data_IF_822640536679
#
_entry.id   IF_822640536679
#
_cell.length_a   1.000
_cell.length_b   1.000
_cell.length_c   1.000
_cell.angle_alpha   90.00
_cell.angle_beta   90.00
_cell.angle_gamma   90.00
#
_symmetry.space_group_name_H-M   'P 1'
#
loop_
_entity.id
_entity.type
_entity.pdbx_description
1 polymer ?
#
# COMPACT_ATOMS: atom_id res chain seq x y z
N UNK A 1 -20.06 23.70 -37.32
CA UNK A 1 -19.19 23.47 -36.04
C UNK A 1 -19.12 24.44 -35.08
N UNK A 2 -18.39 25.61 -35.08
CA UNK A 2 -18.37 26.68 -35.01
C UNK A 2 -19.87 27.97 -34.98
N UNK A 3 -20.45 27.60 -36.15
CA UNK A 3 -21.63 28.47 -35.85
C UNK A 3 -22.76 27.82 -34.84
N UNK A 4 -22.07 26.82 -34.29
CA UNK A 4 -23.53 26.41 -33.55
C UNK A 4 -23.01 25.53 -32.10
N UNK A 5 -23.16 25.89 -30.77
CA UNK A 5 -22.58 25.30 -29.45
C UNK A 5 -22.56 24.04 -29.65
N UNK A 6 -21.35 23.29 -28.90
CA UNK A 6 -20.89 22.40 -29.03
C UNK A 6 -21.93 21.01 -28.70
N UNK A 7 -22.94 21.32 -27.87
CA UNK A 7 -24.76 20.63 -27.16
C UNK A 7 -25.32 20.50 -28.40
N UNK A 8 -25.45 21.25 -29.14
CA UNK A 8 -26.59 21.19 -30.53
C UNK A 8 -26.33 19.55 -31.24
N UNK A 9 -27.54 19.48 -31.30
CA UNK A 9 -27.65 17.72 -31.91
C UNK A 9 -27.13 17.39 -33.50
N UNK A 10 -27.48 18.98 -34.00
CA UNK A 10 -27.03 18.70 -35.07
C UNK A 10 -25.14 18.59 -35.29
N UNK A 11 -24.45 19.86 -34.53
CA UNK A 11 -23.26 19.89 -34.23
C UNK A 11 -22.73 17.99 -34.29
N UNK A 12 -23.42 17.65 -32.97
CA UNK A 12 -23.16 16.23 -32.51
C UNK A 12 -22.92 15.17 -33.38
N UNK A 13 -24.17 15.10 -33.86
CA UNK A 13 -24.25 14.28 -35.32
C UNK A 13 -22.90 14.17 -36.43
N UNK A 14 -23.04 15.92 -36.69
CA UNK A 14 -21.61 16.03 -37.89
C UNK A 14 -20.24 15.08 -37.00
N UNK A 15 -19.97 15.77 -35.45
CA UNK A 15 -18.85 15.07 -35.26
C UNK A 15 -18.83 13.47 -35.20
N UNK A 16 -19.77 13.07 -34.78
CA UNK A 16 -19.92 11.60 -34.43
C UNK A 16 -19.87 10.87 -35.92
N UNK A 17 -20.27 11.52 -37.02
CA UNK A 17 -19.88 11.28 -39.12
C UNK A 17 -18.65 11.44 -39.12
N UNK A 18 -18.14 12.29 -38.68
CA UNK A 18 -16.55 12.56 -39.04
C UNK A 18 -15.77 11.58 -38.17
N UNK A 19 -16.40 11.42 -37.44
CA UNK A 19 -15.13 10.43 -36.11
C UNK A 19 -15.02 9.44 -36.59
N UNK A 20 -16.25 8.31 -37.04
CA UNK A 20 -16.56 7.35 -37.37
C UNK A 20 -15.84 7.20 -38.77
N UNK A 21 -15.62 8.37 -40.07
CA UNK A 21 -14.95 8.08 -41.18
C UNK A 21 -13.93 8.10 -40.87
N UNK A 22 -13.24 8.54 -39.91
CA UNK A 22 -11.25 9.00 -40.22
C UNK A 22 -11.05 7.70 -38.81
N UNK A 23 -11.81 6.89 -38.28
CA UNK A 23 -11.22 5.86 -37.38
C UNK A 23 -10.42 5.44 -38.16
N UNK A 24 -10.61 4.69 -39.05
CA UNK A 24 -9.50 3.71 -40.17
C UNK A 24 -7.78 4.83 -40.10
N UNK A 25 -8.17 6.20 -40.20
CA UNK A 25 -6.54 6.95 -40.08
C UNK A 25 -5.74 6.62 -38.74
N UNK A 26 -6.63 6.27 -37.50
CA UNK A 26 -6.09 6.43 -36.04
C UNK A 26 -5.62 4.69 -36.16
N UNK A 27 -6.42 3.63 -36.76
CA UNK A 27 -5.67 2.10 -36.88
C UNK A 27 -4.73 1.88 -37.48
N UNK A 28 -4.37 3.03 -38.95
CA UNK A 28 -2.93 2.33 -39.15
C UNK A 28 -2.21 3.37 -38.36
N UNK A 29 -2.06 4.77 -38.17
CA UNK A 29 -1.23 4.86 -36.92
C UNK A 29 -1.19 4.08 -35.87
N UNK A 30 -1.95 3.34 -35.22
CA UNK A 30 -1.58 2.77 -34.41
C UNK A 30 -0.66 2.02 -35.03
N UNK A 31 -1.05 0.90 -36.11
CA UNK A 31 0.07 -0.05 -36.11
C UNK A 31 1.52 0.26 -36.80
N UNK A 32 0.84 1.44 -37.38
CA UNK A 32 2.58 2.12 -37.78
C UNK A 32 2.90 2.33 -36.46
N UNK A 33 2.51 2.52 -35.25
CA UNK A 33 3.62 2.70 -34.13
C UNK A 33 3.58 1.56 -33.29
N UNK A 34 2.76 0.56 -33.52
CA UNK A 34 3.33 -0.88 -33.16
C UNK A 34 4.85 -1.70 -33.93
N UNK A 35 4.41 -1.37 -35.17
CA UNK A 35 5.95 -1.50 -36.05
C UNK A 35 7.48 -1.22 -35.72
N UNK A 36 7.01 0.24 -35.43
CA UNK A 36 7.80 1.26 -34.81
C UNK A 36 8.63 0.64 -33.51
N UNK A 37 7.81 -0.48 -32.33
CA UNK A 37 7.74 -0.46 -31.10
C UNK A 37 7.54 -2.03 -30.96
N UNK A 38 8.04 -3.02 -31.19
CA UNK A 38 8.17 -4.20 -31.53
C UNK A 38 7.81 -4.93 -29.42
N UNK A 39 8.16 -4.52 -28.89
CA UNK A 39 8.66 -4.85 -27.36
C UNK A 39 7.13 -4.14 -26.84
N UNK A 40 5.70 -3.14 -27.60
CA UNK A 40 4.76 -3.12 -27.11
C UNK A 40 3.95 -4.44 -27.70
N UNK A 41 3.88 -4.88 -28.13
CA UNK A 41 3.18 -5.54 -29.20
C UNK A 41 3.05 -7.33 -28.27
N UNK A 42 4.62 -7.96 -27.43
CA UNK A 42 4.03 -8.60 -26.56
C UNK A 42 3.01 -8.09 -25.34
N UNK A 43 2.34 -8.70 -25.38
CA UNK A 43 0.74 -8.54 -24.23
C UNK A 43 1.24 -9.34 -23.20
N UNK A 44 0.68 -9.26 -21.95
CA UNK A 44 1.11 -10.38 -20.85
C UNK A 44 0.20 -11.58 -21.41
N UNK A 45 0.99 -12.90 -21.71
CA UNK A 45 0.50 -14.18 -22.05
C UNK A 45 -0.98 -14.87 -21.68
N UNK A 46 -1.62 -14.43 -22.50
CA UNK A 46 -2.68 -14.49 -22.27
C UNK A 46 -3.68 -15.45 -22.94
N UNK A 47 -3.43 -17.38 -22.75
CA UNK A 47 -3.15 -18.38 -23.78
C UNK A 47 -4.86 -18.15 -24.47
N UNK A 48 -4.16 -19.03 -25.52
CA UNK A 48 -5.38 -19.01 -26.64
C UNK A 48 -4.62 -19.24 -27.93
N UNK A 49 -3.49 -20.37 -28.51
CA UNK A 49 -3.01 -21.16 -29.42
C UNK A 49 -1.80 -21.69 -29.40
N UNK A 50 -2.50 -23.26 -29.21
CA UNK A 50 -1.59 -24.30 -30.13
C UNK A 50 -0.66 -24.64 -30.58
N UNK A 51 0.87 -24.20 -30.41
CA UNK A 51 1.86 -24.51 -31.13
C UNK A 51 2.96 -24.46 -30.50
N UNK A 52 3.45 -25.59 -31.01
CA UNK A 52 4.89 -26.38 -30.11
C UNK A 52 5.86 -25.37 -30.78
N UNK A 53 6.67 -24.68 -29.76
CA UNK A 53 7.63 -24.52 -29.70
C UNK A 53 8.43 -24.33 -28.57
N UNK A 54 9.59 -25.41 -28.25
CA UNK A 54 10.02 -25.49 -26.83
C UNK A 54 10.77 -24.12 -26.31
N UNK A 55 11.14 -24.03 -25.25
CA UNK A 55 11.26 -22.67 -23.87
C UNK A 55 12.60 -23.26 -23.67
N UNK A 56 13.60 -21.94 -24.29
CA UNK A 56 14.97 -21.66 -24.07
C UNK A 56 15.11 -20.60 -24.54
N UNK A 57 15.49 -20.22 -23.05
CA UNK A 57 15.39 -18.69 -22.85
C UNK A 57 13.84 -17.87 -22.24
N UNK A 58 13.66 -18.30 -20.88
CA UNK A 58 12.39 -17.88 -20.62
C UNK A 58 12.74 -16.04 -20.11
N UNK A 59 13.24 -15.39 -20.50
CA UNK A 59 13.35 -14.45 -20.10
C UNK A 59 11.93 -13.95 -19.68
N UNK A 60 11.50 -13.82 -18.31
CA UNK A 60 9.72 -12.77 -18.08
C UNK A 60 9.50 -11.94 -18.73
N UNK A 61 9.20 -12.00 -20.03
CA UNK A 61 8.69 -10.67 -20.94
C UNK A 61 7.47 -10.28 -20.53
N UNK A 62 8.14 -9.63 -19.29
CA UNK A 62 6.50 -8.71 -18.96
C UNK A 62 5.76 -8.09 -19.72
N UNK A 63 4.58 -8.19 -19.80
CA UNK A 63 3.71 -7.96 -21.09
C UNK A 63 3.76 -6.51 -21.16
N UNK A 64 3.68 -6.11 -21.83
CA UNK A 64 3.49 -4.29 -22.57
C UNK A 64 2.56 -3.63 -21.69
N UNK A 65 2.55 -2.45 -20.71
CA UNK A 65 1.57 -2.15 -19.82
C UNK A 65 0.32 -1.11 -20.58
N UNK A 66 0.75 -1.17 -22.45
CA UNK A 66 -0.53 -0.38 -22.88
C UNK A 66 -0.48 -2.01 -24.08
N UNK A 67 -1.87 -2.36 -24.08
CA UNK A 67 -2.60 -2.84 -24.78
C UNK A 67 -2.78 -1.84 -26.83
N UNK A 68 -2.68 -2.77 -27.34
CA UNK A 68 -3.38 -1.81 -29.41
C UNK A 68 -4.46 -1.64 -28.42
N UNK A 69 -5.13 -1.85 -28.31
CA UNK A 69 -6.89 -1.20 -27.49
C UNK A 69 -6.72 0.04 -26.97
N UNK A 70 -5.84 -0.01 -25.94
CA UNK A 70 -5.16 1.22 -25.01
C UNK A 70 -5.01 2.67 -25.92
N UNK A 71 -4.28 2.09 -27.11
CA UNK A 71 -3.49 2.78 -28.25
C UNK A 71 -4.64 3.22 -29.13
N UNK A 72 -5.34 2.34 -29.31
CA UNK A 72 -6.73 2.97 -30.37
C UNK A 72 -7.51 4.09 -29.60
N UNK A 73 -7.98 3.74 -28.28
CA UNK A 73 -8.97 4.60 -27.85
C UNK A 73 -8.13 5.86 -27.31
N UNK A 74 -6.77 5.93 -27.12
CA UNK A 74 -5.93 7.08 -26.62
C UNK A 74 -5.76 7.94 -28.05
N UNK A 75 -5.72 7.29 -28.96
CA UNK A 75 -5.52 7.96 -30.82
C UNK A 75 -7.00 8.39 -30.86
N UNK A 76 -7.90 7.83 -30.72
CA UNK A 76 -9.66 8.05 -30.58
C UNK A 76 -10.46 9.46 -29.97
N UNK A 77 -9.60 9.37 -28.90
CA UNK A 77 -9.40 10.95 -27.86
C UNK A 77 -8.57 11.64 -28.74
N UNK A 78 -7.10 11.78 -29.23
CA UNK A 78 -6.76 12.66 -30.29
C UNK A 78 -7.32 12.96 -31.42
N UNK A 79 -8.20 12.24 -32.17
CA UNK A 79 -8.90 12.40 -33.11
C UNK A 79 -9.94 13.35 -32.47
N UNK A 80 -10.51 12.89 -32.18
CA UNK A 80 -12.02 13.88 -30.83
C UNK A 80 -11.09 14.95 -30.90
N UNK A 81 -10.55 15.36 -30.17
CA UNK A 81 -9.68 17.17 -29.53
C UNK A 81 -9.51 17.94 -30.99
N UNK A 82 -9.22 16.58 -32.05
CA UNK A 82 -8.69 17.41 -33.67
C UNK A 82 -9.36 18.16 -34.10
N UNK A 83 -10.92 17.19 -33.96
CA UNK A 83 -12.00 17.44 -34.32
C UNK A 83 -12.48 18.86 -33.94
N UNK A 84 -12.70 18.70 -32.94
CA UNK A 84 -13.10 20.11 -31.74
C UNK A 84 -12.30 21.15 -32.30
N UNK A 85 -11.05 21.04 -32.86
CA UNK A 85 -10.19 22.27 -32.85
C UNK A 85 -9.91 22.81 -34.01
N UNK A 86 -10.25 21.85 -34.93
CA UNK A 86 -10.00 22.12 -36.40
C UNK A 86 -10.80 22.94 -36.95
N UNK A 87 -10.27 23.85 -37.90
CA UNK A 87 -11.05 24.92 -38.49
C UNK A 87 -11.68 24.35 -40.05
N UNK A 88 -12.72 24.47 -40.36
CA UNK A 88 -12.80 23.94 -42.06
C UNK A 88 -12.99 24.96 -43.07
N UNK A 89 -12.50 26.33 -42.30
CA UNK A 89 -12.09 27.82 -43.84
C UNK A 89 -10.63 27.47 -44.37
N UNK A 90 -10.12 26.33 -42.74
CA UNK A 90 -8.56 26.09 -43.77
C UNK A 90 -8.79 24.89 -44.75
N UNK A 91 -9.67 24.37 -44.71
CA UNK A 91 -9.88 23.37 -46.10
C UNK A 91 -9.94 23.55 -47.54
N UNK A 92 -10.88 24.86 -47.27
CA UNK A 92 -11.27 25.56 -48.64
C UNK A 92 -9.67 25.71 -49.32
N UNK A 93 -9.44 25.12 -50.63
CA UNK A 93 -8.47 25.77 -51.23
C UNK A 93 -8.82 26.40 -52.30
N UNK A 94 -10.19 26.72 -52.20
CA UNK A 94 -10.53 27.82 -53.09
C UNK A 94 -10.53 29.41 -53.09
N UNK A 95 -10.39 29.96 -51.86
CA UNK A 95 -9.95 31.55 -51.49
C UNK A 95 -8.15 31.79 -52.14
N UNK A 96 -8.34 32.44 -53.12
CA UNK A 96 -7.34 32.60 -53.45
C UNK A 96 -7.73 34.08 -53.69
N UNK A 97 -8.03 35.01 -52.55
CA UNK A 97 -7.53 36.40 -52.51
C UNK A 97 -6.94 36.90 -51.35
N UNK A 98 -5.98 37.86 -51.24
CA UNK A 98 -5.01 38.27 -50.46
C UNK A 98 -5.80 38.79 -49.19
N UNK A 99 -6.31 38.88 -48.41
CA UNK A 99 -6.51 39.10 -46.98
C UNK A 99 -5.34 38.86 -45.87
N UNK A 100 -4.95 39.72 -45.26
CA UNK A 100 -3.44 40.41 -44.74
C UNK A 100 -3.10 39.60 -42.93
N UNK A 101 -3.98 38.31 -43.06
CA UNK A 101 -3.17 37.63 -41.79
C UNK A 101 -2.60 36.69 -42.83
N UNK A 102 -1.58 36.30 -41.72
CA UNK A 102 -0.32 35.55 -42.03
C UNK A 102 -0.67 34.00 -41.69
N UNK A 103 -1.92 33.36 -41.86
CA UNK A 103 -2.47 31.90 -41.64
C UNK A 103 -1.85 31.03 -43.69
N UNK A 104 -1.39 30.21 -43.37
CA UNK A 104 -0.51 29.26 -44.18
C UNK A 104 -1.63 28.19 -44.82
N UNK A 105 -1.10 28.35 -46.00
CA UNK A 105 -2.20 27.05 -46.88
C UNK A 105 -2.81 25.79 -46.23
N UNK A 106 -4.17 26.07 -46.02
CA UNK A 106 -4.74 25.37 -45.11
C UNK A 106 -4.97 23.38 -44.85
N UNK A 107 -4.41 23.07 -44.62
CA UNK A 107 -4.20 21.12 -44.55
C UNK A 107 -5.88 20.24 -44.22
N UNK A 108 -5.57 19.68 -44.91
CA UNK A 108 -6.91 18.58 -44.60
C UNK A 108 -7.20 18.20 -43.40
N UNK A 109 -8.00 18.18 -42.98
CA UNK A 109 -8.51 17.35 -41.54
C UNK A 109 -7.30 16.21 -41.26
N UNK A 110 -7.50 15.14 -42.20
CA UNK A 110 -6.53 13.99 -41.94
C UNK A 110 -5.28 14.41 -42.04
N UNK A 111 -4.58 15.55 -42.74
CA UNK A 111 -3.52 15.93 -41.81
C UNK A 111 -2.91 16.53 -41.02
N UNK A 112 -3.90 17.32 -40.86
CA UNK A 112 -4.03 17.85 -38.80
C UNK A 112 -4.33 16.94 -37.95
N UNK A 113 -5.31 15.89 -37.98
CA UNK A 113 -5.77 14.87 -37.21
C UNK A 113 -4.56 14.16 -36.88
N UNK A 114 -3.62 13.79 -37.76
CA UNK A 114 -2.72 13.22 -37.50
C UNK A 114 -1.33 13.58 -36.53
N UNK A 115 -1.32 15.12 -36.37
CA UNK A 115 -0.98 15.44 -35.43
C UNK A 115 -1.38 15.08 -33.62
N UNK A 116 -2.25 14.93 -33.72
CA UNK A 116 -2.83 15.21 -32.62
C UNK A 116 -3.12 13.56 -32.56
N UNK A 117 -3.78 13.02 -32.91
CA UNK A 117 -3.39 11.42 -32.72
C UNK A 117 -2.21 10.90 -32.58
N UNK A 118 -0.84 11.12 -33.25
CA UNK A 118 0.03 10.61 -33.09
C UNK A 118 0.89 11.44 -31.56
N UNK A 119 0.51 12.63 -31.39
CA UNK A 119 1.09 13.30 -29.88
C UNK A 119 -0.05 12.79 -28.63
N UNK A 120 -0.88 12.33 -28.97
CA UNK A 120 -1.82 11.48 -27.50
C UNK A 120 -1.60 10.32 -27.54
N UNK A 121 -1.10 9.59 -28.75
CA UNK A 121 -0.81 8.26 -28.24
C UNK A 121 0.87 8.01 -27.60
N UNK A 122 1.94 9.17 -28.15
CA UNK A 122 3.39 9.13 -27.61
C UNK A 122 3.00 9.60 -26.48
N UNK A 123 2.34 10.78 -26.31
CA UNK A 123 1.75 10.91 -24.78
C UNK A 123 1.56 9.63 -23.74
N UNK A 124 0.59 8.63 -24.43
CA UNK A 124 -0.14 8.16 -23.41
C UNK A 124 1.27 6.85 -23.39
N UNK A 125 1.98 6.65 -24.36
CA UNK A 125 2.99 5.64 -24.43
C UNK A 125 3.92 5.88 -23.19
N UNK A 126 4.56 7.45 -22.70
CA UNK A 126 5.08 8.13 -22.06
C UNK A 126 4.73 7.56 -20.53
N UNK A 127 3.26 8.17 -20.77
CA UNK A 127 2.83 8.05 -19.04
C UNK A 127 2.54 6.73 -18.94
N UNK A 128 2.21 5.67 -19.18
CA UNK A 128 1.99 4.17 -18.66
C UNK A 128 2.52 3.31 -19.45
N UNK A 129 3.86 3.64 -20.41
CA UNK A 129 4.94 2.18 -20.84
C UNK A 129 5.37 1.45 -19.49
N UNK A 130 5.62 2.03 -18.66
CA UNK A 130 6.84 1.60 -17.37
C UNK A 130 5.37 1.34 -16.32
N UNK A 131 5.88 0.41 -15.84
CA UNK A 131 5.11 0.09 -13.98
C UNK A 131 4.31 1.40 -13.25
N UNK A 132 5.54 2.35 -13.72
CA UNK A 132 5.38 3.34 -12.47
C UNK A 132 6.19 4.41 -13.35
N UNK A 133 5.14 5.84 -13.10
CA UNK A 133 5.19 6.34 -13.89
C UNK A 133 6.74 7.80 -13.72
N UNK A 134 6.92 7.98 -14.53
CA UNK A 134 8.18 8.90 -15.05
C UNK A 134 7.90 10.20 -15.33
N UNK A 135 8.80 11.22 -14.88
CA UNK A 135 8.51 12.65 -15.61
C UNK A 135 8.60 12.79 -16.93
N UNK A 136 8.61 13.54 -17.97
CA UNK A 136 8.75 13.60 -19.31
C UNK A 136 9.90 13.97 -19.42
N UNK A 137 10.45 14.88 -18.76
CA UNK A 137 11.88 15.74 -18.55
C UNK A 137 12.37 14.64 -19.29
N UNK A 138 12.81 13.00 -17.87
CA UNK A 138 13.55 12.25 -18.06
C UNK A 138 13.34 11.04 -19.01
N UNK A 139 12.31 10.67 -19.24
CA UNK A 139 12.04 10.44 -20.73
C UNK A 139 12.48 10.96 -21.95
N UNK A 140 12.13 12.08 -22.60
CA UNK A 140 12.80 13.00 -22.87
C UNK A 140 14.31 12.60 -23.15
N UNK A 141 15.07 13.11 -21.97
CA UNK A 141 16.15 12.94 -21.67
C UNK A 141 16.95 11.25 -22.17
N UNK A 142 16.55 10.37 -21.41
CA UNK A 142 16.51 9.08 -21.67
C UNK A 142 16.67 8.74 -23.56
N UNK A 143 15.38 9.40 -24.44
CA UNK A 143 15.54 8.99 -25.63
C UNK A 143 16.79 9.82 -26.18
N UNK A 144 17.21 10.79 -26.12
CA UNK A 144 18.34 11.53 -26.47
C UNK A 144 19.46 10.72 -25.98
N UNK A 145 19.99 10.49 -24.90
CA UNK A 145 21.31 10.08 -23.96
C UNK A 145 21.04 8.54 -25.68
N UNK A 146 19.92 7.77 -25.63
CA UNK A 146 19.99 6.64 -26.33
C UNK A 146 20.48 7.11 -27.82
N UNK A 147 20.04 8.11 -28.21
CA UNK A 147 20.34 8.37 -29.43
C UNK A 147 21.76 9.18 -29.66
N UNK A 148 22.07 10.28 -28.67
CA UNK A 148 23.82 10.23 -28.80
C UNK A 148 24.75 9.15 -28.45
N UNK A 149 23.90 8.03 -27.59
CA UNK A 149 24.85 6.83 -27.58
C UNK A 149 25.16 6.11 -29.07
N UNK A 150 24.01 6.29 -29.68
CA UNK A 150 24.14 5.73 -31.04
C UNK A 150 24.77 6.24 -32.41
N UNK A 151 25.08 7.53 -32.20
CA UNK A 151 25.77 8.83 -32.54
C UNK A 151 27.12 8.19 -32.41
N UNK A 152 27.61 8.33 -31.32
CA UNK A 152 28.90 7.87 -30.81
C UNK A 152 29.23 6.79 -30.96
N UNK A 153 28.31 5.52 -31.33
CA UNK A 153 28.93 4.38 -31.61
C UNK A 153 28.87 3.40 -30.42
N UNK A 154 28.68 4.21 -29.20
CA UNK A 154 28.63 3.46 -28.00
C UNK A 154 27.44 2.28 -27.57
N UNK A 155 28.12 1.66 -27.28
CA UNK A 155 27.21 -0.32 -26.47
C UNK A 155 26.29 0.85 -25.33
N UNK A 156 25.23 0.33 -24.84
CA UNK A 156 24.56 0.84 -23.88
C UNK A 156 25.05 0.31 -22.34
N UNK A 157 25.54 -0.71 -22.63
CA UNK A 157 26.47 -1.29 -21.21
C UNK A 157 27.69 -0.40 -20.64
N UNK A 158 28.24 0.42 -21.93
CA UNK A 158 29.27 0.81 -21.65
C UNK A 158 28.28 2.23 -20.99
N UNK A 159 27.69 2.72 -21.76
CA UNK A 159 26.58 3.78 -20.78
C UNK A 159 26.32 3.96 -19.48
N UNK A 160 25.68 2.74 -19.12
CA UNK A 160 25.40 2.50 -17.59
C UNK A 160 27.01 2.17 -16.69
N UNK A 161 28.19 2.15 -17.60
CA UNK A 161 29.06 1.45 -16.24
C UNK A 161 29.78 3.63 -16.17
N UNK A 162 29.42 4.31 -17.59
CA UNK A 162 29.48 5.56 -16.86
C UNK A 162 28.92 6.27 -16.10
N UNK A 163 27.82 5.35 -15.70
CA UNK A 163 26.76 6.37 -14.58
C UNK A 163 27.94 6.59 -12.86
N UNK A 164 28.81 5.46 -12.51
CA UNK A 164 30.07 5.73 -11.76
C UNK A 164 30.66 6.28 -12.10
N UNK A 165 31.04 7.89 -11.74
CA UNK A 165 31.95 9.07 -12.26
C UNK A 165 33.40 8.51 -12.10
N UNK A 166 33.80 7.64 -11.51
CA UNK A 166 35.59 7.54 -11.61
C UNK A 166 35.77 6.85 -13.13
N UNK A 167 35.23 6.76 -14.18
CA UNK A 167 35.79 5.84 -15.13
C UNK A 167 35.44 6.53 -16.58
N UNK A 168 36.26 7.31 -16.54
CA UNK A 168 36.07 7.73 -18.33
C UNK A 168 35.08 9.35 -17.87
N UNK A 169 35.30 10.49 -17.54
CA UNK A 169 34.76 11.91 -17.48
C UNK A 169 34.64 12.31 -19.06
N UNK A 170 35.62 12.33 -19.85
CA UNK A 170 35.74 13.03 -21.00
C UNK A 170 34.52 12.15 -21.83
N UNK A 171 34.41 10.66 -21.89
CA UNK A 171 33.23 10.24 -22.78
C UNK A 171 32.03 10.80 -22.21
N UNK A 172 31.44 10.69 -21.16
CA UNK A 172 30.91 10.94 -20.05
C UNK A 172 30.26 12.51 -20.52
N UNK A 173 31.17 13.29 -20.67
CA UNK A 173 31.02 14.94 -21.16
C UNK A 173 30.67 15.24 -22.71
N UNK A 174 31.20 14.15 -23.32
CA UNK A 174 30.62 14.30 -24.95
C UNK A 174 29.42 13.89 -24.78
N UNK A 175 29.08 13.20 -24.17
CA UNK A 175 27.73 12.36 -24.02
C UNK A 175 26.69 13.11 -24.18
N UNK A 176 27.22 13.85 -23.05
CA UNK A 176 25.94 14.64 -22.09
C UNK A 176 25.75 16.02 -23.02
N UNK A 177 26.91 16.37 -24.11
CA UNK A 177 26.79 17.45 -24.47
C UNK A 177 26.29 17.36 -26.03
N UNK A 178 26.00 15.62 -26.92
CA UNK A 178 25.72 15.34 -27.50
C UNK A 178 23.87 15.32 -27.54
N UNK A 179 23.63 14.45 -25.97
CA UNK A 179 21.75 14.63 -25.85
C UNK A 179 21.70 15.94 -25.30
N UNK A 180 22.20 17.15 -24.98
CA UNK A 180 22.30 18.74 -24.37
C UNK A 180 21.41 18.00 -22.85
N UNK A 181 22.52 17.47 -22.20
CA UNK A 181 21.84 17.22 -20.42
C UNK A 181 22.86 17.85 -20.11
N UNK A 182 22.68 19.20 -19.03
CA UNK A 182 23.67 19.74 -18.08
C UNK A 182 23.61 19.40 -16.57
N UNK A 183 22.40 18.49 -16.38
CA UNK A 183 22.09 18.07 -14.99
C UNK A 183 22.62 16.88 -14.69
N UNK A 184 23.46 16.39 -13.99
CA UNK A 184 23.96 15.19 -13.20
C UNK A 184 22.55 14.52 -12.83
N UNK A 185 21.85 14.51 -12.20
CA UNK A 185 20.65 13.92 -11.66
C UNK A 185 19.79 13.82 -13.37
N UNK A 186 19.43 14.43 -14.15
CA UNK A 186 18.97 14.34 -15.40
C UNK A 186 19.67 12.89 -15.84
N UNK A 187 20.72 12.81 -16.05
CA UNK A 187 21.30 11.78 -16.60
C UNK A 187 21.58 10.66 -15.98
N UNK A 188 21.65 10.63 -14.46
CA UNK A 188 21.95 9.55 -14.14
C UNK A 188 20.10 8.57 -13.75
N UNK A 189 19.18 9.37 -13.80
CA UNK A 189 17.95 9.09 -13.95
C UNK A 189 17.20 8.70 -15.47
N UNK A 190 18.18 9.41 -16.37
CA UNK A 190 17.57 9.36 -18.16
C UNK A 190 18.57 7.63 -18.02
N UNK A 191 19.52 7.24 -17.65
CA UNK A 191 19.58 5.80 -17.32
C UNK A 191 19.11 4.87 -16.96
N UNK A 192 18.63 5.11 -15.49
CA UNK A 192 18.14 4.48 -14.66
C UNK A 192 16.63 3.68 -15.04
N UNK A 193 15.70 4.86 -16.31
CA UNK A 193 14.79 4.61 -16.73
C UNK A 193 14.75 3.65 -18.01
N UNK A 194 16.38 4.19 -18.50
CA UNK A 194 16.40 3.25 -20.10
C UNK A 194 16.58 1.48 -19.61
N UNK A 195 17.52 1.84 -18.18
CA UNK A 195 17.90 0.47 -17.78
C UNK A 195 16.64 -0.73 -17.76
N UNK A 196 15.70 -0.20 -16.87
CA UNK A 196 14.33 -0.67 -16.11
C UNK A 196 13.86 -1.24 -17.75
N UNK A 197 13.44 -0.04 -18.65
CA UNK A 197 13.05 -0.43 -19.97
C UNK A 197 13.48 -1.58 -20.58
N UNK A 198 14.61 -1.69 -20.44
CA UNK A 198 15.54 -2.78 -21.57
C UNK A 198 15.25 -4.19 -20.38
N UNK A 199 15.74 -3.84 -19.09
CA UNK A 199 15.59 -5.32 -18.40
C UNK A 199 14.02 -6.19 -18.29
N UNK A 200 13.27 -5.11 -18.60
CA UNK A 200 11.70 -5.65 -18.09
C UNK A 200 11.11 -5.81 -16.80
N UNK A 201 11.98 -5.33 -15.87
CA UNK A 201 12.13 -5.65 -14.42
C UNK A 201 12.15 -4.66 -13.57
N UNK A 202 11.36 -3.75 -13.12
CA UNK A 202 11.46 -2.55 -11.87
C UNK A 202 12.48 -2.78 -11.11
N UNK A 203 13.16 -4.08 -10.76
CA UNK A 203 14.31 -3.89 -9.49
C UNK A 203 15.04 -5.25 -9.62
N UNK A 204 16.16 -5.74 -9.87
CA UNK A 204 16.28 -6.55 -9.57
C UNK A 204 16.28 -6.79 -8.18
N UNK A 205 16.21 -8.21 -8.04
CA UNK A 205 15.79 -9.12 -6.64
C UNK A 205 17.06 -8.88 -6.52
N UNK A 206 17.75 -8.14 -5.18
CA UNK A 206 18.74 -8.28 -4.94
C UNK A 206 18.99 -9.56 -3.64
N UNK A 207 20.35 -10.02 -4.02
CA UNK A 207 20.33 -11.45 -2.79
C UNK A 207 19.73 -11.31 -1.30
N UNK A 208 19.62 -9.78 -0.57
CA UNK A 208 18.45 -9.92 -0.06
C UNK A 208 17.48 -9.76 0.60
N UNK A 209 16.88 -9.47 -0.59
CA UNK A 209 15.02 -9.92 -1.12
C UNK A 209 14.91 -11.26 -0.97
N UNK A 210 15.61 -11.77 -2.12
CA UNK A 210 15.39 -13.35 -2.38
C UNK A 210 15.50 -13.85 -0.64
N UNK A 211 14.31 -14.38 -0.80
CA UNK A 211 13.87 -15.64 -0.03
C UNK A 211 14.70 -16.52 -0.68
N UNK A 212 16.11 -16.73 -0.70
CA UNK A 212 16.85 -17.79 -1.39
C UNK A 212 16.00 -18.93 -0.73
N UNK A 213 15.74 -20.19 -1.06
CA UNK A 213 15.59 -21.28 -0.36
C UNK A 213 16.86 -21.77 -0.08
N UNK A 214 16.69 -20.97 1.12
CA UNK A 214 18.30 -21.86 1.79
C UNK A 214 18.24 -23.31 2.25
N UNK A 215 19.19 -24.33 2.17
CA UNK A 215 18.56 -25.58 2.33
C UNK A 215 17.48 -25.83 3.82
N UNK A 216 16.66 -26.66 4.04
CA UNK A 216 15.75 -27.04 4.93
C UNK A 216 17.12 -27.24 6.31
N UNK A 217 18.10 -27.30 6.38
CA UNK A 217 19.37 -27.55 7.35
C UNK A 217 19.13 -25.91 7.56
N UNK A 218 19.45 -25.58 6.97
CA UNK A 218 20.07 -23.34 6.97
C UNK A 218 18.88 -22.91 7.59
N UNK A 219 17.85 -23.09 7.25
CA UNK A 219 16.11 -22.81 7.55
C UNK A 219 16.12 -23.04 8.92
N UNK A 220 16.52 -24.41 9.84
CA UNK A 220 16.53 -24.73 10.86
C UNK A 220 17.46 -24.64 11.78
N UNK A 221 18.47 -24.73 11.73
CA UNK A 221 19.71 -23.74 12.23
C UNK A 221 18.87 -22.15 12.73
N UNK A 222 19.00 -21.37 11.81
CA UNK A 222 18.46 -20.52 12.04
C UNK A 222 17.32 -19.84 12.87
N UNK A 223 16.59 -20.69 12.32
CA UNK A 223 15.25 -21.12 13.16
C UNK A 223 15.22 -21.75 14.49
N UNK A 224 16.33 -22.41 14.88
CA UNK A 224 16.62 -22.47 16.24
C UNK A 224 17.16 -21.82 17.33
N UNK A 225 18.68 -21.56 16.28
CA UNK A 225 18.79 -20.24 17.01
C UNK A 225 18.31 -18.60 17.48
N UNK A 226 17.13 -18.46 16.34
CA UNK A 226 15.99 -17.45 16.54
C UNK A 226 15.83 -17.32 17.78
N UNK A 227 15.03 -19.32 17.98
CA UNK A 227 14.23 -19.50 19.21
C UNK A 227 14.83 -19.78 20.41
N UNK A 228 16.54 -20.00 20.33
CA UNK A 228 17.39 -20.23 21.35
C UNK A 228 17.70 -18.28 21.95
N UNK A 229 17.48 -17.59 20.87
CA UNK A 229 17.93 -16.18 21.47
C UNK A 229 16.67 -15.65 22.06
N UNK A 230 15.41 -15.76 21.42
CA UNK A 230 13.98 -15.46 22.33
C UNK A 230 13.92 -16.22 23.33
N UNK A 231 14.07 -17.47 23.22
CA UNK A 231 14.20 -18.41 24.70
C UNK A 231 15.12 -17.98 26.00
N UNK A 232 16.20 -17.40 25.62
CA UNK A 232 17.83 -16.40 26.12
C UNK A 232 17.26 -15.14 26.78
N UNK A 233 16.82 -14.24 26.01
CA UNK A 233 16.45 -13.14 26.44
C UNK A 233 15.74 -13.31 27.90
N UNK A 234 13.85 -13.68 27.89
CA UNK A 234 13.69 -13.81 29.28
C UNK A 234 14.04 -14.20 30.13
N UNK A 235 14.82 -15.16 29.86
CA UNK A 235 15.66 -15.96 31.13
C UNK A 235 16.55 -15.12 31.67
N UNK A 236 17.44 -14.27 30.78
CA UNK A 236 18.58 -13.57 31.27
C UNK A 236 17.53 -12.07 31.84
N UNK A 237 16.54 -11.85 31.73
CA UNK A 237 15.97 -10.66 32.17
C UNK A 237 15.38 -11.07 33.93
N UNK A 238 14.95 -12.69 33.86
CA UNK A 238 14.61 -12.58 34.75
C UNK A 238 15.31 -13.34 35.99
N UNK A 239 16.99 -13.86 35.66
CA UNK A 239 17.94 -13.71 36.14
C UNK A 239 18.19 -12.53 37.18
N UNK A 240 18.36 -11.42 36.30
CA UNK A 240 18.79 -10.08 36.80
C UNK A 240 17.83 -9.38 37.27
N UNK A 241 16.79 -9.54 37.24
CA UNK A 241 15.14 -9.47 38.63
C UNK A 241 15.70 -9.73 39.24
N UNK A 242 15.78 -11.17 39.67
CA UNK A 242 15.87 -12.16 40.73
C UNK A 242 16.68 -11.96 41.49
N UNK A 243 18.22 -10.57 41.25
CA UNK A 243 18.96 -10.26 42.01
C UNK A 243 18.47 -8.99 42.99
N UNK A 244 17.22 -8.38 42.68
CA UNK A 244 16.69 -7.36 43.80
C UNK A 244 15.60 -7.60 44.07
N UNK A 245 14.96 -8.28 43.70
CA UNK A 245 13.46 -8.66 43.67
C UNK A 245 13.30 -10.34 44.35
N UNK A 246 11.98 -10.10 45.12
CA UNK A 246 11.31 -11.30 45.75
C UNK A 246 10.69 -12.09 44.87
N UNK A 247 10.78 -13.24 44.81
CA UNK A 247 10.35 -14.39 43.96
C UNK A 247 8.99 -13.80 43.71
N UNK A 248 7.65 -13.41 44.54
CA UNK A 248 6.42 -13.05 44.23
C UNK A 248 6.61 -11.82 43.42
N UNK A 249 8.07 -10.80 43.78
CA UNK A 249 7.37 -9.93 42.88
C UNK A 249 7.86 -9.92 41.60
N UNK A 250 8.95 -10.39 41.11
CA UNK A 250 9.55 -11.26 40.31
C UNK A 250 8.40 -12.09 39.41
N UNK A 251 7.28 -12.54 39.89
CA UNK A 251 6.47 -13.14 39.41
C UNK A 251 5.19 -12.51 39.07
N UNK A 252 4.86 -11.25 39.54
CA UNK A 252 3.84 -10.40 39.39
C UNK A 252 4.22 -9.67 38.33
N UNK A 253 5.73 -9.77 38.29
CA UNK A 253 6.15 -8.35 36.60
C UNK A 253 6.04 -9.49 35.68
N UNK A 254 6.75 -10.96 36.00
CA UNK A 254 7.01 -11.86 34.71
C UNK A 254 5.51 -11.64 33.66
N UNK A 255 4.17 -12.22 35.24
CA UNK A 255 3.40 -12.23 34.02
C UNK A 255 2.43 -10.91 33.88
N UNK A 256 2.94 -9.70 34.29
CA UNK A 256 2.31 -8.47 34.02
C UNK A 256 3.06 -8.05 32.36
N UNK A 257 4.35 -8.51 32.29
CA UNK A 257 5.14 -8.11 31.51
C UNK A 257 5.28 -9.13 29.76
N UNK A 258 4.91 -10.10 30.66
CA UNK A 258 4.87 -11.50 29.54
C UNK A 258 6.15 -12.14 28.99
N UNK A 259 7.38 -11.44 30.43
CA UNK A 259 8.37 -12.54 30.48
C UNK A 259 8.44 -14.08 30.33
N UNK A 260 7.30 -15.09 31.09
CA UNK A 260 7.05 -16.11 31.15
C UNK A 260 6.01 -16.27 30.03
N UNK A 261 5.88 -17.29 29.25
CA UNK A 261 4.59 -17.12 28.55
C UNK A 261 3.80 -18.37 29.51
N UNK A 262 2.27 -17.83 29.01
CA UNK A 262 1.13 -18.10 29.85
C UNK A 262 0.73 -19.44 29.79
N UNK A 263 1.42 -20.56 29.17
CA UNK A 263 1.36 -21.73 28.70
C UNK A 263 2.74 -22.69 29.94
N UNK A 264 3.77 -21.83 30.63
CA UNK A 264 4.34 -22.75 31.38
C UNK A 264 3.80 -22.43 32.76
N UNK A 265 3.09 -21.80 33.24
CA UNK A 265 1.98 -21.90 34.36
C UNK A 265 1.00 -22.67 34.53
N UNK A 266 0.61 -23.26 33.11
CA UNK A 266 -0.39 -24.00 32.84
C UNK A 266 -0.06 -25.72 33.44
N UNK A 267 -0.77 -25.59 34.68
CA UNK A 267 -0.85 -27.64 35.57
C UNK A 267 0.43 -27.96 35.73
N UNK A 268 1.38 -27.33 36.48
CA UNK A 268 2.28 -27.79 38.02
C UNK A 268 1.76 -27.14 38.81
N UNK A 269 1.22 -28.27 39.71
CA UNK A 269 0.92 -28.44 40.72
C UNK A 269 1.93 -27.95 41.51
N UNK A 270 2.21 -26.79 42.33
CA UNK A 270 3.30 -26.30 43.24
C UNK A 270 3.31 -27.04 44.21
N UNK A 271 3.85 -28.36 44.29
CA UNK A 271 4.04 -28.80 45.26
C UNK A 271 3.89 -28.40 46.44
N UNK A 272 3.00 -28.59 47.50
CA UNK A 272 2.58 -27.87 49.41
C UNK A 272 4.19 -28.26 49.49
N UNK A 273 4.74 -27.45 49.20
CA UNK A 273 6.27 -27.38 50.13
C UNK A 273 6.18 -26.07 51.17
N UNK A 274 5.29 -25.80 51.96
CA UNK A 274 5.47 -25.16 52.91
C UNK A 274 4.19 -25.11 53.61
N UNK A 275 3.33 -26.01 54.51
CA UNK A 275 2.24 -26.44 55.08
C UNK A 275 1.96 -24.96 56.67
N UNK A 276 1.76 -24.01 55.96
CA UNK A 276 0.99 -23.01 57.05
C UNK A 276 0.07 -22.69 56.24
N UNK A 277 -1.13 -23.17 56.88
CA UNK A 277 -2.60 -23.11 56.11
C UNK A 277 -2.58 -21.77 55.38
N UNK A 278 -2.94 -22.40 54.24
CA UNK A 278 -3.36 -21.26 53.31
C UNK A 278 -5.06 -20.31 54.01
N UNK A 279 -4.66 -19.17 54.48
CA UNK A 279 -5.96 -18.61 54.99
C UNK A 279 -6.46 -17.94 53.13
N UNK A 280 -7.44 -18.39 52.78
CA UNK A 280 -8.11 -18.24 51.53
C UNK A 280 -8.51 -16.82 52.15
N UNK A 281 -7.56 -15.64 51.40
CA UNK A 281 -7.52 -14.42 51.67
C UNK A 281 -8.97 -13.92 51.09
N UNK A 282 -10.09 -13.71 51.48
CA UNK A 282 -11.24 -13.65 51.14
C UNK A 282 -11.04 -11.84 50.69
N UNK A 283 -11.14 -11.51 49.20
CA UNK A 283 -10.79 -10.03 48.78
C UNK A 283 -11.94 -9.39 48.80
N UNK A 284 -12.40 -9.03 50.26
CA UNK A 284 -13.02 -7.83 50.43
C UNK A 284 -13.58 -7.02 49.49
N UNK A 285 -12.29 -6.31 49.00
CA UNK A 285 -12.41 -5.17 48.21
C UNK A 285 -12.80 -5.66 46.84
N UNK A 286 -12.37 -6.77 46.57
CA UNK A 286 -13.25 -7.36 44.89
C UNK A 286 -14.34 -7.83 44.62
N UNK A 287 -14.93 -8.17 46.54
CA UNK A 287 -15.97 -8.66 46.31
C UNK A 287 -17.24 -7.26 46.74
N UNK A 288 -16.51 -6.11 47.38
CA UNK A 288 -17.08 -5.03 47.48
C UNK A 288 -17.60 -4.15 46.14
N UNK A 289 -16.32 -4.37 45.02
CA UNK A 289 -16.06 -3.72 43.75
C UNK A 289 -17.30 -4.31 43.22
N UNK A 290 -17.51 -5.78 43.11
CA UNK A 290 -17.87 -6.65 41.79
C UNK A 290 -19.70 -5.95 42.97
N UNK A 291 -20.21 -5.79 44.24
CA UNK A 291 -21.15 -5.32 44.96
C UNK A 291 -21.35 -3.79 44.76
N UNK A 292 -20.59 -3.41 44.18
CA UNK A 292 -21.00 -1.68 44.55
C UNK A 292 -21.18 -1.50 42.82
N UNK A 293 -20.30 -2.13 41.96
CA UNK A 293 -19.98 -1.75 40.54
C UNK A 293 -20.35 -2.91 40.10
N UNK A 294 -20.88 -3.93 40.19
CA UNK A 294 -20.79 -5.09 39.22
C UNK A 294 -22.37 -5.44 38.64
N UNK A 295 -23.05 -5.90 37.80
CA UNK A 295 -24.32 -5.94 37.07
C UNK A 295 -25.18 -5.60 38.20
N UNK A 296 -25.25 -6.20 39.09
CA UNK A 296 -26.29 -6.07 39.91
C UNK A 296 -25.55 -5.65 41.25
N UNK A 297 -24.65 -4.78 41.35
CA UNK A 297 -23.66 -4.01 42.21
C UNK A 297 -25.20 -3.02 42.71
N UNK A 298 -24.94 -2.10 43.50
CA UNK A 298 -25.76 -1.04 44.50
C UNK A 298 -25.72 0.00 43.71
N UNK A 299 -24.29 0.56 43.08
CA UNK A 299 -24.52 1.93 42.11
C UNK A 299 -24.29 1.63 40.39
N UNK A 300 -24.72 0.06 40.30
CA UNK A 300 -25.23 -0.48 38.79
C UNK A 300 -26.42 0.77 38.33
N UNK A 301 -27.21 1.18 38.82
CA UNK A 301 -28.34 2.11 38.40
C UNK A 301 -27.85 3.23 38.21
N UNK A 302 -26.52 3.99 38.52
CA UNK A 302 -26.14 5.46 38.27
C UNK A 302 -24.95 5.31 37.33
N UNK A 303 -24.82 3.93 36.69
CA UNK A 303 -23.99 3.94 35.12
C UNK A 303 -24.87 4.09 33.98
N UNK A 304 -26.15 3.61 34.63
CA UNK A 304 -27.26 3.60 33.42
C UNK A 304 -27.79 5.42 32.95
N UNK A 305 -27.23 5.90 32.40
CA UNK A 305 -27.56 7.09 31.76
C UNK A 305 -29.14 7.37 31.35
N UNK A 306 -30.00 8.17 31.90
CA UNK A 306 -31.29 8.32 31.91
C UNK A 306 -32.43 8.56 30.87
N UNK A 307 -33.07 7.19 30.11
CA UNK A 307 -34.10 7.75 28.92
C UNK A 307 -34.93 7.75 30.07
N UNK A 308 -35.45 8.96 29.78
CA UNK A 308 -36.99 9.94 29.94
C UNK A 308 -38.04 8.68 29.73
N UNK A 309 -38.80 8.09 31.20
CA UNK A 309 -40.03 7.39 30.58
C UNK A 309 -41.04 8.63 31.07
N UNK A 310 -41.82 8.74 30.22
CA UNK A 310 -43.61 9.60 30.73
C UNK A 310 -44.26 8.05 30.79
N UNK A 311 -44.72 8.32 31.94
CA UNK A 311 -45.41 7.02 32.06
C UNK A 311 -47.33 7.63 32.16
N UNK A 312 -48.41 6.69 32.20
CA UNK A 312 -49.44 6.79 31.40
C UNK A 312 -50.33 7.41 32.00
N UNK A 313 -51.78 7.63 30.37
CA UNK A 313 -53.10 8.38 31.21
C UNK A 313 -54.37 7.57 32.04
N UNK A 314 -54.44 8.67 32.51
CA UNK A 314 -56.53 8.04 32.60
C UNK A 314 -57.43 9.00 32.13
N UNK A 315 -58.39 7.98 31.11
CA UNK A 315 -60.17 8.31 31.47
C UNK A 315 -60.33 9.42 30.98
N UNK A 316 -61.32 9.86 29.68
CA UNK A 316 -62.72 10.11 29.50
C UNK A 316 -63.34 10.28 28.15
N UNK A 317 -63.95 8.79 27.33
CA UNK A 317 -64.72 9.15 26.53
C UNK A 317 -65.24 10.39 25.27
N UNK A 318 -65.58 9.49 24.20
CA UNK A 318 -66.43 9.80 23.09
C UNK A 318 -65.91 10.79 22.15
N UNK A 319 -65.98 10.73 20.87
CA UNK A 319 -67.08 10.06 19.78
C UNK A 319 -66.65 9.69 18.44
N UNK A 320 -66.65 9.04 17.69
CA UNK A 320 -66.85 8.89 16.25
C UNK A 320 -65.56 8.78 15.22
N UNK A 321 -65.68 7.18 14.91
CA UNK A 321 -65.96 6.42 13.79
C UNK A 321 -64.98 6.85 12.66
N UNK A 322 -64.42 5.68 12.09
CA UNK A 322 -64.66 4.89 10.72
C UNK A 322 -63.56 4.23 10.55
N UNK A 323 -63.55 2.80 10.14
CA UNK A 323 -62.84 1.83 10.03
C UNK A 323 -62.54 1.87 8.38
N UNK A 324 -61.23 1.54 7.99
CA UNK A 324 -61.19 0.25 7.49
C UNK A 324 -59.59 0.27 6.83
N UNK A 325 -59.07 -1.02 7.41
CA UNK A 325 -57.86 -1.71 5.92
C UNK A 325 -56.94 -1.28 5.69
N UNK A 326 -55.80 -1.20 5.38
CA UNK A 326 -54.89 -2.56 5.06
C UNK A 326 -53.72 -2.34 4.64
N UNK A 327 -52.21 -2.99 5.17
CA UNK A 327 -51.26 -4.29 4.65
C UNK A 327 -50.45 -4.03 5.34
N UNK A 328 -50.05 -5.40 6.13
CA UNK A 328 -48.67 -5.91 6.56
C UNK A 328 -47.61 -6.00 5.76
N UNK A 329 -46.40 -5.48 6.27
CA UNK A 329 -45.06 -5.80 5.48
C UNK A 329 -43.72 -6.61 6.44
N UNK A 330 -43.97 -7.92 6.08
CA UNK A 330 -42.81 -8.67 6.33
C UNK A 330 -41.76 -8.29 5.84
N UNK A 331 -40.23 -8.24 6.04
CA UNK A 331 -39.40 -8.87 5.12
C UNK A 331 -37.97 -9.16 6.17
N UNK A 332 -37.62 -10.07 5.95
CA UNK A 332 -36.79 -10.79 6.67
C UNK A 332 -35.02 -10.35 6.55
N UNK A 333 -34.74 -10.95 7.30
CA UNK A 333 -33.04 -11.42 7.21
C UNK A 333 -31.64 -10.46 7.04
N UNK A 334 -30.47 -10.67 7.25
CA UNK A 334 -29.54 -10.87 8.40
C UNK A 334 -28.10 -10.53 8.29
N UNK A 335 -27.51 -11.03 9.09
CA UNK A 335 -25.96 -10.67 9.86
C UNK A 335 -25.03 -10.94 8.42
N UNK A 336 -24.09 -9.50 8.68
CA UNK A 336 -22.86 -9.62 8.14
C UNK A 336 -21.69 -8.28 9.37
N UNK A 337 -21.12 -9.57 9.99
CA UNK A 337 -20.09 -8.52 10.74
C UNK A 337 -19.08 -8.06 9.34
N UNK A 338 -18.55 -7.13 9.97
CA UNK A 338 -17.48 -6.43 9.00
C UNK A 338 -16.69 -6.16 10.68
N UNK A 339 -15.85 -7.03 10.19
CA UNK A 339 -14.34 -6.89 11.10
C UNK A 339 -13.94 -6.15 10.24
N UNK A 340 -13.12 -4.76 11.20
CA UNK A 340 -12.46 -3.74 10.71
C UNK A 340 -10.53 -3.79 11.26
N UNK A 341 -10.17 -4.05 11.24
CA UNK A 341 -9.04 -4.63 12.03
C UNK A 341 -8.58 -3.45 12.55
N UNK A 342 -8.59 -2.64 14.26
CA UNK A 342 -8.31 -2.09 15.07
C UNK A 342 -6.62 -2.07 14.97
N UNK A 343 -5.78 -1.54 14.61
CA UNK A 343 -5.08 -1.20 14.90
C UNK A 343 -4.45 -0.48 16.11
N UNK A 344 -4.53 -1.49 17.02
CA UNK A 344 -4.38 -1.28 18.67
C UNK A 344 -3.55 -2.30 19.44
N UNK A 345 -2.57 -2.84 18.86
CA UNK A 345 -1.70 -4.03 19.36
C UNK A 345 -0.94 -3.04 20.53
N UNK A 346 -1.45 -1.83 21.16
CA UNK A 346 -0.43 -1.79 22.34
C UNK A 346 -0.12 -3.34 22.72
N UNK A 347 1.09 -3.87 23.27
CA UNK A 347 1.22 -4.69 24.38
C UNK A 347 0.30 -4.43 25.12
N UNK A 348 -0.51 -5.49 25.34
CA UNK A 348 -1.96 -5.20 26.79
C UNK A 348 -1.57 -5.39 27.67
N UNK A 349 -0.51 -5.39 28.83
CA UNK A 349 -0.21 -6.15 29.96
C UNK A 349 -1.24 -6.59 30.06
N UNK A 350 -1.01 -7.71 31.08
CA UNK A 350 -2.23 -8.71 31.62
C UNK A 350 -2.43 -7.29 32.76
N UNK A 351 -3.92 -7.77 33.03
CA UNK A 351 -4.86 -7.18 33.73
C UNK A 351 -4.44 -7.53 35.61
N UNK A 352 -4.66 -7.05 36.36
CA UNK A 352 -4.22 -6.93 38.05
C UNK A 352 -5.08 -8.13 38.44
N UNK A 353 -6.52 -7.83 38.03
CA UNK A 353 -7.23 -8.96 38.11
C UNK A 353 -7.05 -10.11 38.08
N UNK A 354 -6.68 -10.53 36.67
CA UNK A 354 -6.18 -11.82 36.31
C UNK A 354 -4.74 -12.72 36.86
N UNK A 355 -3.90 -11.83 36.49
CA UNK A 355 -2.74 -11.77 37.71
C UNK A 355 -3.14 -12.01 39.15
N UNK A 356 -3.99 -11.53 39.54
CA UNK A 356 -4.35 -12.21 40.94
C UNK A 356 -5.08 -13.81 40.82
N UNK A 357 -6.15 -13.99 39.95
CA UNK A 357 -6.29 -15.33 39.90
C UNK A 357 -5.39 -16.35 39.53
N UNK A 358 -4.74 -16.13 39.05
CA UNK A 358 -3.36 -16.69 38.50
C UNK A 358 -2.80 -17.19 39.68
N UNK A 359 -2.18 -16.28 40.31
CA UNK A 359 -1.70 -16.29 41.66
C UNK A 359 -2.22 -16.59 43.38
N UNK A 360 -3.63 -17.06 42.91
CA UNK A 360 -4.71 -16.96 44.25
C UNK A 360 -4.12 -16.02 44.91
N UNK A 361 -4.03 -14.50 44.48
CA UNK A 361 -3.96 -13.47 45.29
C UNK A 361 -4.59 -12.44 44.99
N UNK A 362 -5.54 -11.22 45.81
CA UNK A 362 -6.03 -9.97 45.57
C UNK A 362 -5.32 -9.43 44.22
N UNK A 363 -6.26 -8.49 43.27
CA UNK A 363 -5.50 -7.97 42.47
C UNK A 363 -4.93 -6.17 43.11
N UNK A 364 -4.89 -6.18 43.97
CA UNK A 364 -4.56 -5.07 44.64
C UNK A 364 -3.42 -5.76 45.07
N UNK A 365 -3.46 -6.66 45.98
CA UNK A 365 -1.98 -7.02 46.25
C UNK A 365 -1.02 -7.53 45.52
N UNK A 366 -1.24 -7.89 44.43
CA UNK A 366 -0.31 -7.62 43.11
C UNK A 366 0.10 -6.56 42.36
N UNK A 367 -0.89 -5.60 42.23
CA UNK A 367 -0.92 -4.26 41.82
C UNK A 367 0.26 -3.19 43.16
N UNK A 368 0.09 -3.28 44.38
CA UNK A 368 1.01 -3.24 45.57
C UNK A 368 2.44 -3.61 45.20
N UNK A 369 2.49 -4.89 45.24
CA UNK A 369 3.77 -5.78 44.66
C UNK A 369 4.25 -5.64 43.70
N UNK A 370 3.59 -5.17 42.41
CA UNK A 370 4.16 -4.63 41.03
C UNK A 370 4.95 -3.01 41.52
N UNK A 371 4.21 -2.20 41.99
CA UNK A 371 4.25 -1.10 41.98
C UNK A 371 5.74 -0.58 43.39
N UNK A 372 5.82 -1.57 44.48
CA UNK A 372 7.21 -1.62 45.27
C UNK A 372 7.93 -2.36 44.58
N UNK A 373 7.63 -3.68 43.52
CA UNK A 373 8.61 -4.06 42.71
C UNK A 373 9.80 -2.62 41.84
N UNK A 374 8.95 -2.14 41.10
CA UNK A 374 9.06 -0.99 40.63
C UNK A 374 9.96 0.40 41.11
N UNK A 375 9.89 0.57 42.37
CA UNK A 375 10.15 0.99 43.48
C UNK A 375 11.18 0.72 44.00
N UNK A 376 11.71 -0.31 44.05
CA UNK A 376 12.81 -0.94 44.30
C UNK A 376 14.04 -1.02 43.50
N UNK A 377 13.25 -0.96 41.49
CA UNK A 377 13.98 -1.32 41.08
C UNK A 377 14.68 0.20 40.43
N UNK A 378 13.34 1.27 40.70
CA UNK A 378 14.24 2.51 40.30
C UNK A 378 15.15 3.30 41.52
N UNK A 379 14.85 3.02 42.95
CA UNK A 379 16.21 3.33 43.68
C UNK A 379 17.36 2.28 42.87
N UNK A 380 17.31 0.91 42.42
CA UNK A 380 18.51 0.06 42.45
C UNK A 380 19.47 1.19 40.81
N UNK A 381 18.56 1.97 40.14
CA UNK A 381 19.31 2.44 39.09
C UNK A 381 19.27 4.05 39.75
N UNK A 382 19.01 4.37 40.98
CA UNK A 382 19.72 5.48 41.14
C UNK A 382 20.69 5.05 41.70
N UNK A 383 20.97 4.13 42.51
CA UNK A 383 22.12 3.88 43.20
C UNK A 383 23.53 3.17 42.65
N UNK A 384 23.38 2.75 40.90
CA UNK A 384 24.09 2.68 40.09
C UNK A 384 23.98 1.38 40.00
N UNK A 385 22.99 0.54 41.08
CA UNK A 385 23.62 -0.92 40.92
C UNK A 385 22.48 -1.89 39.77
N UNK A 386 22.47 -1.30 39.10
CA UNK A 386 21.20 -1.64 38.14
C UNK A 386 21.87 -0.50 36.77
N UNK A 387 21.63 -1.19 35.40
CA UNK A 387 22.11 -0.41 34.43
C UNK A 387 20.94 -0.94 33.14
N UNK A 388 20.53 -0.48 32.17
CA UNK A 388 19.83 -0.38 31.27
C UNK A 388 20.74 -1.79 30.25
N UNK A 389 21.97 -1.40 30.26
CA UNK A 389 22.84 -2.68 29.28
C UNK A 389 22.69 -3.90 30.21
N UNK A 390 22.30 -4.24 31.75
CA UNK A 390 22.40 -5.30 32.33
C UNK A 390 20.85 -6.09 31.51
N UNK A 391 20.30 -5.66 30.99
CA UNK A 391 18.84 -6.29 30.16
C UNK A 391 19.45 -6.15 28.13
N UNK A 392 20.25 -6.11 27.93
CA UNK A 392 20.63 -5.72 26.97
C UNK A 392 21.18 -7.17 26.10
N UNK A 393 22.04 -7.57 27.37
CA UNK A 393 22.87 -8.63 26.99
C UNK A 393 22.27 -10.18 26.92
N UNK A 394 21.13 -10.35 26.43
CA UNK A 394 20.52 -11.38 26.20
C UNK A 394 19.34 -11.28 24.43
N UNK A 395 20.11 -9.90 23.91
CA UNK A 395 19.15 -9.67 22.57
C UNK A 395 20.26 -9.99 21.71
#
# INVERSE_FOLDING_TARGET
MRSHPADSATSQMARQTLLLHNLPLVQSIVTKTLRSRPHLLSGPAGGSGGGSASPSSSELQVGAALTKDDLLHEGTIGLAEALDKYDFSYSDLSVTEHTSSTAPKGARLGTYATYWIRGRILRAIQSREHAFRFPERVLQASHRLVKAAKELGLEWSTVVELKDASKKNRLRVALCDAAGISTEFLFQEAIRVRTISKSGMPTQLESWMSLSPKSVEQQQEEEELLLEMEEMGPQHTLDTLSKFLDSREVQVLSLRYGLVSAEEGGDTEVQASSSTQAAVFRDYEAEAEDDLFGPNGILAHYSAVPVEERQPAVIASNTASAAAASITSNITTPSSQTTVPSLANTPTLLPFKDIGKKMTLSGEYCRRLCSAALDKLTRAVEEGRLAESDFSLGW
#
